data_IF_586110746618
#
_entry.id   IF_586110746618
#
_cell.length_a   1.000
_cell.length_b   1.000
_cell.length_c   1.000
_cell.angle_alpha   90.00
_cell.angle_beta   90.00
_cell.angle_gamma   90.00
#
_symmetry.space_group_name_H-M   'P 1'
#
loop_
_entity.id
_entity.type
_entity.pdbx_description
1 polymer ?
#
# COMPACT_ATOMS: atom_id res chain seq x y z
N UNK A 1 -21.48 24.54 14.38
CA UNK A 1 -22.17 25.49 13.43
C UNK A 1 -21.06 24.78 12.03
N UNK A 2 -22.06 24.14 11.47
CA UNK A 2 -20.97 23.73 9.62
C UNK A 2 -20.32 24.87 8.91
N UNK A 3 -19.41 25.23 8.65
CA UNK A 3 -19.01 26.73 8.14
C UNK A 3 -19.14 25.71 6.51
N UNK A 4 -19.66 26.28 6.09
CA UNK A 4 -19.37 25.95 4.37
C UNK A 4 -17.91 25.86 4.09
N UNK A 5 -17.36 25.07 3.01
CA UNK A 5 -15.83 25.33 2.55
C UNK A 5 -16.13 26.28 1.41
N UNK A 6 -15.21 27.69 1.70
CA UNK A 6 -14.73 28.03 0.11
C UNK A 6 -14.23 28.31 -0.08
N UNK A 7 -13.42 28.52 -1.56
CA UNK A 7 -12.11 28.58 -2.58
C UNK A 7 -11.65 30.26 -1.55
N UNK A 8 -12.48 30.96 -1.63
CA UNK A 8 -11.89 31.95 -0.75
C UNK A 8 -11.52 32.37 0.16
N UNK A 9 -11.98 31.70 1.55
CA UNK A 9 -12.12 31.42 2.65
C UNK A 9 -10.34 30.61 2.96
N UNK A 10 -10.11 29.80 2.04
CA UNK A 10 -8.91 29.34 1.87
C UNK A 10 -7.48 29.84 1.35
N UNK A 11 -7.99 30.74 0.16
CA UNK A 11 -7.21 31.72 -0.14
C UNK A 11 -6.55 32.90 0.28
N UNK A 12 -7.93 33.30 1.32
CA UNK A 12 -7.72 34.30 2.95
C UNK A 12 -6.46 33.35 4.22
N UNK A 13 -6.91 32.35 4.02
CA UNK A 13 -5.95 31.65 5.01
C UNK A 13 -4.54 31.20 4.50
N UNK A 14 -4.46 31.09 3.42
CA UNK A 14 -3.07 30.96 2.79
C UNK A 14 -2.38 32.77 2.43
N UNK A 15 -2.80 32.96 2.17
CA UNK A 15 -2.39 34.36 1.97
C UNK A 15 -1.97 34.91 3.44
N UNK A 16 -2.65 34.30 4.43
CA UNK A 16 -1.91 34.52 5.91
C UNK A 16 -0.87 34.01 6.81
N UNK A 17 -0.51 32.82 5.99
CA UNK A 17 -0.08 31.34 6.28
C UNK A 17 1.47 31.81 6.62
N UNK A 18 2.03 31.33 8.13
CA UNK A 18 3.28 31.66 8.16
C UNK A 18 3.70 30.42 8.51
N UNK A 19 5.50 30.59 8.88
CA UNK A 19 5.90 29.28 9.52
C UNK A 19 5.88 29.22 11.02
N UNK A 20 4.69 29.40 12.03
CA UNK A 20 4.28 29.39 13.13
C UNK A 20 3.78 28.01 12.98
N UNK A 21 4.19 26.56 13.93
CA UNK A 21 3.39 25.58 13.92
C UNK A 21 2.11 26.07 14.38
N UNK A 22 1.85 26.86 15.34
CA UNK A 22 0.45 26.88 15.69
C UNK A 22 -0.34 27.55 14.37
N UNK A 23 -0.15 28.23 13.69
CA UNK A 23 -0.59 28.51 11.95
C UNK A 23 -0.55 27.23 11.36
N UNK A 24 0.28 26.81 10.84
CA UNK A 24 0.48 25.55 9.94
C UNK A 24 -0.79 24.45 10.37
N UNK A 25 -0.74 24.37 11.56
CA UNK A 25 -1.46 23.09 12.72
C UNK A 25 -3.11 23.35 12.51
N UNK A 26 -3.28 24.62 12.77
CA UNK A 26 -4.88 25.57 12.72
C UNK A 26 -5.12 25.26 11.16
N UNK A 27 -4.63 25.68 10.34
CA UNK A 27 -4.98 25.34 8.93
C UNK A 27 -4.89 24.29 8.40
N UNK A 28 -4.12 23.63 8.73
CA UNK A 28 -4.07 21.90 8.48
C UNK A 28 -5.19 21.24 9.43
N UNK A 29 -5.97 21.49 10.44
CA UNK A 29 -6.93 20.56 11.25
C UNK A 29 -8.21 21.00 10.20
N UNK A 30 -8.20 22.53 9.87
CA UNK A 30 -9.04 22.92 9.34
C UNK A 30 -9.37 22.00 8.06
N UNK A 31 -8.10 22.45 7.07
CA UNK A 31 -8.25 21.36 5.67
C UNK A 31 -8.45 19.70 6.04
N UNK A 32 -7.91 19.19 7.18
CA UNK A 32 -8.50 17.77 7.47
C UNK A 32 -9.57 17.57 7.14
N UNK A 33 -9.96 18.57 8.30
CA UNK A 33 -11.64 18.12 8.86
C UNK A 33 -12.68 18.77 7.39
N UNK A 34 -12.22 19.13 6.36
CA UNK A 34 -13.22 19.41 4.91
C UNK A 34 -12.67 18.56 3.92
N UNK A 35 -12.18 17.53 4.00
CA UNK A 35 -11.28 16.52 3.47
C UNK A 35 -12.08 15.75 2.22
N UNK A 36 -13.81 16.28 2.23
CA UNK A 36 -14.52 16.13 1.33
C UNK A 36 -14.15 16.84 -0.15
N UNK A 37 -13.75 18.20 0.38
CA UNK A 37 -13.01 19.21 -0.64
C UNK A 37 -11.85 19.07 -1.04
N UNK A 38 -11.04 18.21 -0.97
CA UNK A 38 -9.83 18.27 -0.48
C UNK A 38 -9.21 18.50 -2.16
N UNK A 39 -9.68 17.81 -3.00
CA UNK A 39 -9.14 18.30 -4.51
C UNK A 39 -9.58 20.02 -5.07
N UNK A 40 -10.22 20.37 -4.19
CA UNK A 40 -10.63 21.81 -4.48
C UNK A 40 -9.43 22.70 -3.31
N UNK A 41 -9.48 21.59 -1.93
CA UNK A 41 -8.59 22.30 -1.50
C UNK A 41 -6.90 22.07 -1.75
N UNK A 42 -6.56 21.09 -3.03
CA UNK A 42 -5.55 21.01 -3.00
C UNK A 42 -5.05 21.56 -4.44
N UNK A 43 -6.20 21.96 -5.43
CA UNK A 43 -5.77 23.11 -6.42
C UNK A 43 -5.56 24.21 -6.02
N UNK A 44 -6.64 25.10 -5.10
CA UNK A 44 -6.24 26.19 -4.48
C UNK A 44 -5.17 26.21 -3.68
N UNK A 45 -4.60 25.36 -3.22
CA UNK A 45 -3.21 25.62 -2.38
C UNK A 45 -2.16 25.32 -3.24
N UNK A 46 -1.87 24.79 -4.50
CA UNK A 46 -1.26 25.43 -5.87
C UNK A 46 -1.64 25.98 -6.39
N UNK A 47 -2.23 26.71 -6.75
CA UNK A 47 -2.30 28.02 -7.43
C UNK A 47 -2.09 29.40 -6.28
N UNK A 48 -2.44 29.39 -5.16
CA UNK A 48 -1.76 30.26 -4.38
C UNK A 48 -0.27 29.78 -4.10
N UNK A 49 0.55 28.55 -4.24
CA UNK A 49 1.89 28.47 -4.02
C UNK A 49 2.80 28.95 -4.96
N UNK A 50 1.74 28.64 -6.90
CA UNK A 50 2.57 29.53 -7.87
C UNK A 50 2.96 31.16 -7.80
N UNK A 51 1.68 31.62 -7.29
CA UNK A 51 1.67 33.05 -6.80
C UNK A 51 2.46 33.76 -5.91
N UNK A 52 2.66 32.61 -4.82
CA UNK A 52 3.60 33.19 -4.30
C UNK A 52 4.81 33.20 -4.44
N UNK A 53 5.88 34.34 -3.50
CA UNK A 53 7.21 34.35 -3.68
C UNK A 53 7.65 33.47 -3.07
N UNK A 54 9.11 33.09 -3.25
CA UNK A 54 9.83 32.31 -2.63
C UNK A 54 9.76 32.25 -1.07
N UNK A 55 9.98 33.38 -0.22
CA UNK A 55 9.82 33.49 1.06
C UNK A 55 8.54 32.65 1.57
N UNK A 56 7.59 32.99 1.34
CA UNK A 56 6.37 32.14 1.45
C UNK A 56 6.17 30.49 0.61
N UNK A 57 7.02 30.05 -0.09
CA UNK A 57 6.98 28.97 -0.66
C UNK A 57 7.49 27.71 0.51
N UNK A 58 8.14 27.93 1.37
CA UNK A 58 8.46 27.03 2.71
C UNK A 58 7.47 26.90 3.61
N UNK A 59 6.62 28.26 4.20
CA UNK A 59 5.22 27.72 5.20
C UNK A 59 4.31 27.05 3.92
N UNK A 60 3.98 27.14 3.14
CA UNK A 60 3.15 26.33 2.21
C UNK A 60 3.75 24.30 2.27
N UNK A 61 5.04 24.47 1.70
CA UNK A 61 5.76 23.26 1.90
C UNK A 61 5.29 22.52 3.32
N UNK A 62 5.33 23.00 4.38
CA UNK A 62 4.95 22.70 5.69
C UNK A 62 3.71 22.45 6.19
N UNK A 63 2.72 23.18 5.64
CA UNK A 63 1.39 22.83 5.63
C UNK A 63 1.28 21.53 4.71
N UNK A 64 1.05 21.73 3.58
CA UNK A 64 1.34 20.18 2.69
C UNK A 64 1.96 18.84 3.55
N UNK A 65 2.66 19.05 4.07
CA UNK A 65 3.27 17.93 4.59
C UNK A 65 2.84 17.85 5.94
N UNK A 66 2.45 18.94 6.51
CA UNK A 66 0.92 18.54 8.45
C UNK A 66 -0.21 17.42 7.81
N UNK A 67 -0.69 18.12 6.45
CA UNK A 67 -2.03 17.84 6.11
C UNK A 67 -1.79 15.96 5.72
N UNK A 68 -0.42 16.10 4.93
CA UNK A 68 -0.30 14.52 4.29
C UNK A 68 -0.17 14.31 5.43
N UNK A 69 0.69 14.36 6.76
CA UNK A 69 1.00 13.18 7.91
C UNK A 69 -0.14 13.39 8.65
N UNK A 70 -1.32 13.99 8.90
CA UNK A 70 -2.18 13.78 9.69
C UNK A 70 -3.92 13.19 9.35
N UNK A 71 -3.67 13.78 7.91
CA UNK A 71 -4.67 12.80 6.91
C UNK A 71 -4.79 11.47 6.87
N UNK A 72 -3.51 10.81 7.16
CA UNK A 72 -3.60 9.47 6.95
C UNK A 72 -3.91 8.52 7.66
N UNK A 73 -4.70 8.95 8.65
CA UNK A 73 -5.48 8.17 9.84
C UNK A 73 -6.88 7.89 9.51
N UNK A 74 -7.32 9.12 8.28
CA UNK A 74 -8.39 9.24 8.17
C UNK A 74 -9.11 9.09 6.66
N UNK A 75 -7.66 9.01 5.97
CA UNK A 75 -8.25 8.51 4.65
C UNK A 75 -6.65 8.99 3.62
N UNK A 76 -7.11 8.08 2.41
CA UNK A 76 -5.79 8.50 0.94
C UNK A 76 -6.12 9.95 0.20
N UNK A 77 -7.34 10.96 0.39
CA UNK A 77 -7.83 11.59 -0.37
C UNK A 77 -7.09 12.45 -0.70
N UNK A 78 -6.09 13.34 -0.03
CA UNK A 78 -4.93 14.16 0.21
C UNK A 78 -3.44 13.59 -0.49
N UNK A 79 -3.50 12.15 -0.11
CA UNK A 79 -2.23 12.11 -0.87
C UNK A 79 -2.48 11.36 -2.04
N UNK A 80 -3.72 10.86 -2.51
CA UNK A 80 -3.99 11.52 -4.04
C UNK A 80 -4.19 12.88 -4.84
N UNK A 81 -4.71 13.83 -4.39
CA UNK A 81 -4.72 15.13 -4.54
C UNK A 81 -2.93 15.65 -4.78
N UNK A 82 -2.45 15.59 -3.34
CA UNK A 82 -1.08 16.14 -3.69
C UNK A 82 0.16 15.25 -4.59
N UNK A 83 -0.47 14.56 -4.72
CA UNK A 83 0.48 13.09 -5.63
C UNK A 83 0.18 13.83 -7.22
N UNK A 84 -0.41 15.04 -8.06
CA UNK A 84 -0.30 15.53 -8.79
C UNK A 84 0.08 17.07 -8.92
N UNK A 85 0.42 17.41 -7.92
CA UNK A 85 0.90 18.89 -7.53
C UNK A 85 2.18 18.83 -7.22
N UNK A 86 2.54 17.89 -6.32
CA UNK A 86 3.78 18.16 -6.06
C UNK A 86 4.96 17.71 -6.52
N UNK A 87 4.79 17.30 -8.07
CA UNK A 87 5.93 16.80 -8.99
C UNK A 87 6.40 18.45 -9.18
N UNK A 88 5.87 18.85 -9.93
CA UNK A 88 5.80 20.37 -10.34
C UNK A 88 6.38 21.59 -9.41
N UNK A 89 5.40 21.69 -8.10
CA UNK A 89 5.88 22.67 -7.15
C UNK A 89 7.16 22.34 -6.24
N UNK A 90 7.52 21.08 -6.37
CA UNK A 90 8.60 20.82 -5.51
C UNK A 90 10.08 21.47 -6.89
N UNK A 91 9.87 20.59 -8.28
CA UNK A 91 10.88 21.30 -8.80
C UNK A 91 10.63 22.76 -9.12
N UNK A 92 9.72 23.61 -9.03
CA UNK A 92 10.09 24.54 -9.11
C UNK A 92 10.73 25.58 -7.77
N UNK A 93 10.62 24.95 -6.68
CA UNK A 93 11.26 25.57 -5.26
C UNK A 93 12.93 24.93 -5.66
N UNK A 94 13.45 23.84 -6.17
CA UNK A 94 14.29 23.15 -6.71
C UNK A 94 15.08 23.95 -7.75
N UNK A 95 14.73 24.23 -8.78
CA UNK A 95 15.21 25.30 -9.63
C UNK A 95 15.22 26.81 -9.35
N UNK A 96 14.23 27.41 -8.86
CA UNK A 96 13.44 29.11 -8.87
C UNK A 96 13.78 29.24 -7.07
N UNK A 97 13.64 28.90 -6.36
CA UNK A 97 13.67 28.66 -4.87
C UNK A 97 15.32 28.94 -4.51
N UNK A 98 15.18 29.82 -3.06
CA UNK A 98 16.29 30.08 -2.57
C UNK A 98 16.72 28.55 -1.96
N UNK A 99 18.16 28.66 -0.81
CA UNK A 99 18.92 27.52 -0.33
C UNK A 99 18.06 27.57 0.67
N UNK A 100 16.95 27.99 1.27
CA UNK A 100 16.45 27.31 2.34
C UNK A 100 15.33 26.54 1.99
N UNK A 101 14.27 26.99 0.77
CA UNK A 101 13.68 25.94 -0.20
C UNK A 101 14.47 24.92 -0.21
N UNK A 102 15.52 24.81 -1.40
CA UNK A 102 15.67 23.93 -1.25
C UNK A 102 16.22 22.74 -0.40
N UNK A 103 16.66 23.26 0.53
CA UNK A 103 17.30 22.65 1.64
C UNK A 103 15.70 21.57 2.35
N UNK A 104 14.59 22.50 2.42
CA UNK A 104 13.33 21.92 2.76
C UNK A 104 12.76 20.85 2.10
N UNK A 105 12.87 21.20 0.42
CA UNK A 105 12.62 20.51 -0.37
C UNK A 105 12.97 18.51 0.12
N UNK A 106 14.25 19.34 0.17
CA UNK A 106 15.09 17.85 0.38
C UNK A 106 14.84 17.11 1.35
N UNK A 107 14.71 17.82 2.59
CA UNK A 107 14.34 17.46 3.72
C UNK A 107 12.77 16.44 3.84
N UNK A 108 12.08 17.28 3.42
CA UNK A 108 10.64 16.89 2.92
C UNK A 108 10.70 15.59 2.70
N UNK A 109 10.93 15.62 1.15
CA UNK A 109 11.16 14.07 0.31
C UNK A 109 11.80 13.11 0.92
N UNK A 110 13.05 13.63 1.55
CA UNK A 110 13.35 11.90 2.78
C UNK A 110 12.49 11.53 3.76
N UNK A 111 11.79 12.57 4.46
CA UNK A 111 11.01 12.53 5.43
C UNK A 111 9.65 11.44 5.05
N UNK A 112 9.34 12.10 3.55
CA UNK A 112 8.39 11.31 3.08
C UNK A 112 8.45 9.93 2.68
N UNK A 113 9.56 9.71 2.00
CA UNK A 113 10.65 8.12 1.55
C UNK A 113 10.72 7.55 2.91
N UNK A 114 11.06 7.86 4.09
CA UNK A 114 11.47 7.08 5.52
C UNK A 114 9.86 6.91 6.16
N UNK A 115 8.98 7.72 6.47
CA UNK A 115 7.51 7.36 6.64
C UNK A 115 6.31 7.07 5.51
N UNK A 116 7.34 6.67 4.19
CA UNK A 116 6.17 6.04 3.19
C UNK A 116 4.81 6.62 3.03
N UNK A 117 5.59 7.43 3.12
CA UNK A 117 3.64 8.66 2.84
C UNK A 117 3.02 8.45 1.68
N UNK A 118 4.09 8.28 0.77
CA UNK A 118 3.24 7.76 -0.69
C UNK A 118 3.36 6.34 -1.31
N UNK A 119 3.43 5.30 -0.22
CA UNK A 119 3.95 3.86 0.09
C UNK A 119 4.76 3.89 -0.91
N UNK A 120 4.33 2.70 -1.73
CA UNK A 120 5.85 2.50 -3.08
C UNK A 120 6.23 3.38 -3.94
N UNK A 121 4.93 4.54 -3.86
CA UNK A 121 5.97 5.84 -4.83
C UNK A 121 6.88 6.22 -3.98
N UNK A 122 7.08 5.99 -2.90
CA UNK A 122 8.43 6.67 -2.05
C UNK A 122 9.51 6.49 -2.62
N UNK A 123 10.02 4.95 -3.39
CA UNK A 123 10.76 4.63 -3.81
C UNK A 123 11.95 5.69 -5.14
N UNK A 124 10.88 6.01 -6.04
CA UNK A 124 11.25 6.99 -6.97
C UNK A 124 10.53 8.54 -6.76
N UNK A 125 10.29 9.05 -6.16
CA UNK A 125 9.86 10.19 -5.49
C UNK A 125 11.16 11.61 -5.47
N UNK A 126 11.94 10.88 -5.40
CA UNK A 126 13.21 11.58 -5.74
C UNK A 126 13.72 12.28 -7.45
N UNK A 127 13.86 10.95 -8.20
CA UNK A 127 13.72 10.73 -9.70
C UNK A 127 12.65 11.51 -10.14
N UNK A 128 11.12 11.62 -9.95
CA UNK A 128 10.01 11.72 -10.07
C UNK A 128 9.94 13.42 -9.90
N UNK A 129 10.13 13.91 -8.59
CA UNK A 129 10.17 15.11 -8.01
C UNK A 129 11.13 16.36 -8.42
N UNK A 130 12.50 15.87 -8.89
CA UNK A 130 13.87 16.52 -9.34
C UNK A 130 13.98 16.32 -10.62
N UNK A 131 13.39 15.55 -10.88
CA UNK A 131 12.83 15.61 -12.72
C UNK A 131 14.24 14.70 -13.55
N UNK A 132 14.27 13.60 -13.81
CA UNK A 132 15.00 12.43 -14.65
C UNK A 132 13.55 11.56 -15.16
N UNK A 133 12.81 11.41 -14.83
CA UNK A 133 11.33 10.85 -15.54
C UNK A 133 10.28 11.84 -15.65
N UNK A 134 8.93 10.58 -16.39
CA UNK A 134 7.65 11.21 -17.17
C UNK A 134 6.84 11.09 -15.97
N UNK A 135 5.83 11.55 -15.50
CA UNK A 135 4.50 11.50 -14.64
C UNK A 135 4.08 9.97 -15.19
N UNK A 136 4.51 8.75 -14.13
CA UNK A 136 3.48 7.47 -14.75
C UNK A 136 2.01 7.83 -14.40
N UNK A 137 1.64 7.38 -15.59
CA UNK A 137 -0.17 7.11 -15.64
C UNK A 137 -0.91 6.25 -13.94
N UNK A 138 -1.78 6.58 -13.98
CA UNK A 138 -2.27 5.76 -12.87
C UNK A 138 -2.92 4.82 -13.54
N UNK A 139 -2.19 3.16 -13.12
CA UNK A 139 -2.75 2.24 -13.05
C UNK A 139 -2.67 1.60 -11.57
N UNK A 140 -4.05 1.34 -11.21
CA UNK A 140 -4.22 0.42 -9.81
C UNK A 140 -4.15 -1.12 -10.22
N UNK A 141 -3.83 -1.74 -10.88
CA UNK A 141 -4.12 -3.00 -11.63
C UNK A 141 -2.96 -3.95 -11.64
N UNK A 142 -1.67 -3.16 -11.19
CA UNK A 142 -0.35 -3.71 -11.41
C UNK A 142 -0.19 -3.73 -9.48
N UNK A 143 0.41 -5.21 -8.45
CA UNK A 143 0.80 -5.09 -7.88
C UNK A 143 2.38 -5.04 -7.63
N UNK A 144 2.42 -4.16 -6.19
CA UNK A 144 3.50 -3.99 -5.97
C UNK A 144 5.13 -4.69 -6.34
N UNK A 145 6.05 -4.03 -6.98
CA UNK A 145 7.45 -4.00 -6.75
C UNK A 145 8.15 -3.05 -7.38
N UNK A 146 9.36 -2.37 -6.54
CA UNK A 146 10.33 -2.45 -5.71
C UNK A 146 11.03 -1.15 -5.51
N UNK A 147 11.67 -0.98 -4.17
CA UNK A 147 11.96 -1.87 -3.05
C UNK A 147 12.68 -0.95 -2.49
N UNK A 148 12.50 -1.01 -0.92
CA UNK A 148 14.31 -0.99 0.21
C UNK A 148 14.64 -2.41 0.50
N UNK A 149 15.42 -2.95 0.17
CA UNK A 149 14.94 -4.66 0.31
C UNK A 149 16.19 -5.13 1.71
N UNK A 150 15.23 -5.50 2.76
CA UNK A 150 15.39 -6.73 3.26
C UNK A 150 15.56 -8.09 1.84
N UNK A 151 16.22 -8.01 1.15
CA UNK A 151 16.53 -9.14 0.22
C UNK A 151 16.17 -10.74 0.90
N UNK A 152 15.40 -11.15 1.37
CA UNK A 152 15.02 -12.61 1.45
C UNK A 152 15.34 -13.29 0.40
N UNK A 153 16.71 -13.30 -0.58
CA UNK A 153 17.18 -13.86 -1.31
C UNK A 153 16.49 -15.76 -1.53
N UNK A 154 16.62 -16.43 -2.13
CA UNK A 154 16.99 -18.14 -1.63
C UNK A 154 17.86 -18.26 -0.90
N UNK A 155 18.08 -18.00 0.35
CA UNK A 155 19.22 -17.76 1.30
C UNK A 155 18.56 -18.98 2.16
N UNK A 156 19.22 -20.14 2.04
CA UNK A 156 19.02 -21.52 2.91
C UNK A 156 18.62 -21.48 4.42
N UNK A 157 17.45 -21.90 4.83
CA UNK A 157 17.08 -22.18 5.56
C UNK A 157 17.80 -21.80 7.47
N UNK A 158 19.32 -22.51 6.94
CA UNK A 158 19.81 -22.68 8.11
C UNK A 158 20.70 -20.69 8.61
N UNK A 159 20.52 -20.28 7.41
CA UNK A 159 21.49 -18.73 7.72
C UNK A 159 20.03 -17.99 8.01
N UNK A 160 18.97 -17.56 7.97
CA UNK A 160 18.23 -17.09 8.32
C UNK A 160 17.84 -17.71 9.72
N UNK A 161 17.54 -18.79 10.35
CA UNK A 161 17.79 -19.59 11.60
C UNK A 161 18.98 -18.78 12.66
N UNK A 162 19.99 -18.99 11.65
CA UNK A 162 21.25 -18.49 12.52
C UNK A 162 21.30 -16.64 13.29
N UNK A 163 20.47 -16.06 12.75
CA UNK A 163 20.14 -14.64 12.92
C UNK A 163 18.81 -14.53 13.81
N UNK A 164 17.85 -14.81 13.49
CA UNK A 164 16.48 -14.69 14.34
C UNK A 164 16.64 -15.29 15.97
N UNK A 165 18.06 -16.30 15.99
CA UNK A 165 17.42 -17.17 17.12
C UNK A 165 16.46 -18.25 16.84
N UNK A 166 17.37 -19.70 16.99
CA UNK A 166 16.50 -20.96 17.38
C UNK A 166 15.47 -20.95 17.91
N UNK A 167 14.74 -21.07 16.98
CA UNK A 167 13.11 -21.37 18.09
C UNK A 167 12.12 -20.16 18.21
N UNK A 168 12.73 -19.09 17.90
CA UNK A 168 11.99 -17.46 18.26
C UNK A 168 10.87 -17.72 17.23
N UNK A 169 9.97 -16.69 17.55
CA UNK A 169 8.73 -16.51 16.54
C UNK A 169 8.93 -15.98 15.50
N UNK A 170 9.91 -15.04 15.15
CA UNK A 170 10.16 -14.38 14.41
C UNK A 170 10.95 -14.83 13.39
N UNK A 171 11.52 -16.90 13.26
CA UNK A 171 12.22 -17.49 13.01
C UNK A 171 10.46 -17.98 11.79
N UNK A 172 9.52 -18.37 13.15
CA UNK A 172 8.31 -19.11 12.69
C UNK A 172 7.39 -18.79 11.77
N UNK A 173 7.67 -17.41 11.80
CA UNK A 173 6.76 -16.44 10.88
C UNK A 173 7.38 -16.32 9.63
N UNK A 174 8.80 -16.32 9.70
CA UNK A 174 9.58 -15.56 8.15
C UNK A 174 9.86 -17.24 7.35
N UNK A 175 9.91 -18.49 8.31
CA UNK A 175 9.87 -19.64 7.75
C UNK A 175 8.56 -20.02 6.58
N UNK A 176 7.61 -19.42 7.78
CA UNK A 176 5.94 -19.92 6.91
C UNK A 176 5.94 -18.92 5.77
N UNK A 177 6.30 -17.64 5.93
CA UNK A 177 5.99 -16.69 4.79
C UNK A 177 6.59 -17.13 3.19
N UNK A 178 8.27 -17.60 3.91
CA UNK A 178 8.96 -18.32 2.80
C UNK A 178 8.46 -19.25 2.22
N UNK A 179 7.68 -20.36 2.89
CA UNK A 179 6.97 -21.43 1.85
C UNK A 179 6.38 -20.55 1.10
N UNK A 180 4.87 -19.90 1.48
CA UNK A 180 4.05 -19.07 0.76
C UNK A 180 4.86 -18.26 -0.22
N UNK A 181 5.69 -17.41 -0.26
CA UNK A 181 6.32 -16.80 -1.35
C UNK A 181 7.41 -17.52 -2.12
N UNK A 182 7.40 -19.22 -1.70
CA UNK A 182 8.22 -20.04 -2.92
C UNK A 182 6.90 -20.52 -3.75
N UNK A 183 5.96 -20.61 -3.57
CA UNK A 183 4.86 -21.06 -4.45
C UNK A 183 3.69 -19.82 -4.84
N UNK A 184 4.34 -18.85 -4.65
CA UNK A 184 3.53 -18.06 -5.06
C UNK A 184 3.18 -17.84 -6.72
N UNK A 185 4.65 -18.42 -7.42
CA UNK A 185 4.76 -18.14 -8.55
C UNK A 185 4.04 -19.72 -9.68
N UNK A 186 3.08 -19.91 -8.87
CA UNK A 186 1.82 -21.12 -9.39
C UNK A 186 0.67 -20.82 -9.23
N UNK A 187 0.40 -19.88 -8.16
CA UNK A 187 -0.90 -19.96 -8.01
C UNK A 187 -1.60 -19.30 -8.78
N UNK A 188 -1.04 -18.10 -9.31
CA UNK A 188 -1.57 -17.02 -10.48
C UNK A 188 -2.26 -17.97 -11.91
N UNK A 189 -0.54 -18.93 -12.43
CA UNK A 189 -0.94 -19.46 -13.33
C UNK A 189 -2.24 -20.93 -13.48
N UNK A 190 -2.09 -21.45 -12.05
CA UNK A 190 -2.87 -22.29 -11.53
C UNK A 190 -4.37 -21.93 -11.63
N UNK A 191 -4.41 -20.62 -11.29
CA UNK A 191 -5.82 -20.16 -11.24
C UNK A 191 -6.33 -19.82 -12.76
N UNK A 192 -5.01 -19.29 -13.29
CA UNK A 192 -5.93 -18.78 -14.94
C UNK A 192 -6.09 -20.11 -15.63
N UNK A 193 -5.04 -21.49 -15.12
CA UNK A 193 -5.79 -22.99 -15.99
C UNK A 193 -7.16 -23.12 -15.61
N UNK A 194 -7.26 -23.01 -14.36
CA UNK A 194 -8.46 -23.89 -13.67
C UNK A 194 -10.00 -22.58 -14.20
N UNK A 195 -9.33 -21.30 -14.60
CA UNK A 195 -10.42 -20.29 -15.42
C UNK A 195 -10.93 -21.12 -17.02
N UNK A 196 -9.87 -21.31 -17.77
CA UNK A 196 -9.62 -22.10 -19.29
C UNK A 196 -10.44 -22.92 -18.79
N UNK A 197 -10.14 -24.20 -18.24
CA UNK A 197 -11.15 -25.40 -18.42
C UNK A 197 -12.48 -25.31 -17.99
N UNK A 198 -12.86 -24.85 -17.01
CA UNK A 198 -14.06 -23.72 -16.73
C UNK A 198 -15.11 -23.26 -18.03
N UNK A 199 -14.24 -22.48 -18.69
CA UNK A 199 -14.18 -21.26 -19.86
C UNK A 199 -14.72 -22.81 -21.37
N UNK A 200 -13.90 -23.70 -20.81
CA UNK A 200 -13.93 -24.78 -21.90
C UNK A 200 -15.09 -25.28 -21.89
N UNK A 201 -15.32 -25.71 -20.82
CA UNK A 201 -16.02 -26.94 -20.42
C UNK A 201 -17.60 -26.07 -20.53
N UNK A 202 -17.79 -25.25 -20.16
CA UNK A 202 -19.20 -24.04 -20.25
C UNK A 202 -19.47 -23.49 -22.10
N UNK A 203 -18.20 -24.00 -22.59
CA UNK A 203 -18.91 -24.03 -24.67
C UNK A 203 -19.25 -25.28 -24.81
N UNK A 204 -18.48 -26.35 -24.39
CA UNK A 204 -18.91 -27.99 -24.66
C UNK A 204 -19.98 -28.37 -24.49
N UNK A 205 -20.56 -27.71 -23.15
CA UNK A 205 -21.93 -28.34 -22.79
C UNK A 205 -23.46 -28.09 -23.81
N UNK A 206 -23.27 -27.27 -24.74
CA UNK A 206 -24.29 -27.03 -25.80
C UNK A 206 -23.82 -28.25 -26.90
N UNK A 207 -22.82 -28.46 -26.73
CA UNK A 207 -21.98 -29.22 -28.05
C UNK A 207 -22.31 -30.87 -27.35
N UNK A 208 -22.35 -30.88 -25.94
CA UNK A 208 -22.53 -32.39 -25.41
C UNK A 208 -24.32 -32.43 -25.46
N UNK A 209 -25.07 -31.66 -25.15
CA UNK A 209 -26.75 -31.45 -25.18
C UNK A 209 -27.16 -31.85 -26.78
N UNK A 210 -26.32 -31.22 -27.69
CA UNK A 210 -26.94 -31.40 -28.96
C UNK A 210 -26.43 -32.69 -29.69
N UNK A 211 -25.20 -33.98 -28.82
CA UNK A 211 -25.11 -35.02 -29.46
C UNK A 211 -26.03 -36.31 -28.82
N UNK A 212 -25.90 -35.69 -27.11
CA UNK A 212 -26.85 -36.08 -26.63
C UNK A 212 -28.30 -36.53 -27.03
N UNK A 213 -28.91 -35.66 -27.36
CA UNK A 213 -30.06 -35.20 -28.07
C UNK A 213 -30.09 -36.37 -29.61
N UNK A 214 -28.85 -36.73 -30.06
CA UNK A 214 -29.23 -37.54 -31.27
C UNK A 214 -28.67 -38.50 -31.19
N UNK A 215 -29.38 -40.10 -31.59
CA UNK A 215 -29.10 -41.12 -31.35
C UNK A 215 -28.14 -41.53 -32.05
N UNK A 216 -26.58 -42.24 -32.10
CA UNK A 216 -25.45 -42.38 -32.28
C UNK A 216 -25.04 -41.22 -33.09
N UNK A 217 -24.92 -40.43 -32.43
CA UNK A 217 -23.89 -39.25 -32.69
C UNK A 217 -22.31 -39.78 -32.55
N UNK A 218 -21.25 -39.18 -33.57
CA UNK A 218 -20.28 -40.29 -33.20
C UNK A 218 -19.20 -39.46 -32.74
N UNK A 219 -19.47 -37.96 -32.51
CA UNK A 219 -19.30 -36.71 -31.43
C UNK A 219 -19.16 -36.84 -30.11
N UNK A 220 -20.14 -38.30 -29.27
CA UNK A 220 -19.92 -38.47 -28.27
C UNK A 220 -18.88 -38.92 -27.65
N UNK A 221 -18.37 -40.03 -28.17
CA UNK A 221 -16.97 -40.27 -27.46
C UNK A 221 -15.86 -39.27 -27.65
N UNK A 222 -15.76 -38.41 -28.76
CA UNK A 222 -14.64 -37.34 -28.57
C UNK A 222 -14.89 -36.73 -27.48
N UNK A 223 -16.08 -36.02 -27.57
CA UNK A 223 -16.57 -35.32 -26.28
C UNK A 223 -16.25 -35.49 -25.22
N UNK A 224 -17.14 -36.93 -24.58
CA UNK A 224 -16.78 -37.71 -22.98
C UNK A 224 -15.04 -37.53 -23.16
N UNK A 225 -14.21 -37.84 -23.70
CA UNK A 225 -13.08 -38.35 -23.75
C UNK A 225 -12.32 -36.39 -23.17
N UNK A 226 -12.46 -35.59 -23.94
CA UNK A 226 -11.99 -34.20 -24.04
C UNK A 226 -12.99 -33.76 -22.43
N UNK A 227 -14.02 -34.46 -22.01
CA UNK A 227 -14.60 -33.82 -20.80
C UNK A 227 -14.04 -34.34 -19.58
N UNK A 228 -13.53 -35.61 -20.12
CA UNK A 228 -12.73 -35.93 -18.67
C UNK A 228 -11.26 -35.55 -18.61
N UNK A 229 -10.44 -35.18 -19.73
CA UNK A 229 -9.13 -34.21 -19.73
C UNK A 229 -9.20 -33.12 -19.40
N UNK A 230 -10.83 -32.10 -19.07
CA UNK A 230 -10.84 -30.92 -18.81
C UNK A 230 -10.98 -31.25 -17.41
N UNK A 231 -11.85 -32.40 -16.99
CA UNK A 231 -12.29 -33.01 -15.46
C UNK A 231 -10.86 -33.12 -14.59
N UNK A 232 -9.86 -33.77 -15.24
CA UNK A 232 -8.22 -34.14 -14.80
C UNK A 232 -8.18 -32.75 -14.59
N UNK A 233 -7.69 -31.70 -15.26
CA UNK A 233 -7.35 -30.67 -15.01
C UNK A 233 -7.67 -29.60 -14.06
N UNK A 234 -9.10 -29.78 -14.16
CA UNK A 234 -9.66 -29.16 -13.03
C UNK A 234 -9.40 -29.65 -11.58
N UNK A 235 -9.72 -31.03 -11.60
CA UNK A 235 -9.06 -32.03 -10.09
C UNK A 235 -7.78 -31.41 -9.38
N UNK A 236 -6.78 -31.40 -10.51
CA UNK A 236 -5.39 -30.89 -10.68
C UNK A 236 -4.73 -29.55 -9.97
N UNK A 237 -5.91 -28.64 -10.57
CA UNK A 237 -5.95 -27.07 -10.03
C UNK A 237 -6.82 -26.97 -9.14
N UNK A 238 -7.01 -27.77 -8.26
CA UNK A 238 -8.14 -27.88 -7.45
C UNK A 238 -7.29 -28.59 -6.08
N UNK A 239 -6.53 -29.41 -6.50
CA UNK A 239 -5.52 -29.60 -5.41
C UNK A 239 -4.20 -28.80 -5.01
N UNK A 240 -4.12 -28.27 -6.01
CA UNK A 240 -2.40 -27.46 -5.90
C UNK A 240 -3.13 -26.13 -5.16
N UNK A 241 -4.38 -25.14 -5.28
CA UNK A 241 -4.86 -24.55 -4.49
C UNK A 241 -5.43 -24.19 -3.00
N UNK A 242 -5.72 -26.06 -2.90
CA UNK A 242 -5.81 -26.06 -1.31
C UNK A 242 -4.36 -26.16 -0.91
N UNK A 243 -3.46 -27.02 -0.68
CA UNK A 243 -2.38 -26.81 -0.61
C UNK A 243 -1.56 -25.44 -0.40
N UNK A 244 -1.93 -24.15 -1.68
CA UNK A 244 -2.07 -22.78 -1.14
C UNK A 244 -2.86 -22.48 -0.01
N UNK A 245 -4.17 -22.25 -0.21
CA UNK A 245 -4.69 -22.57 1.35
C UNK A 245 -4.06 -22.64 2.77
N UNK A 246 -3.76 -23.83 2.86
CA UNK A 246 -3.19 -24.49 3.67
C UNK A 246 -2.05 -23.77 4.36
N UNK A 247 -1.59 -23.55 3.17
CA UNK A 247 0.17 -22.84 3.76
C UNK A 247 -0.11 -21.26 3.86
N UNK A 248 -0.97 -20.76 3.36
CA UNK A 248 -1.65 -19.60 4.17
C UNK A 248 -2.24 -19.41 5.42
N UNK A 249 -2.91 -20.54 5.61
CA UNK A 249 -3.41 -20.44 7.19
C UNK A 249 -2.71 -20.61 8.29
N UNK A 250 -1.81 -21.80 8.05
CA UNK A 250 -0.67 -21.51 8.56
C UNK A 250 0.15 -20.42 9.06
N UNK A 251 0.74 -19.54 8.21
CA UNK A 251 1.24 -18.49 8.10
C UNK A 251 0.24 -17.81 8.95
N UNK A 252 -0.76 -17.58 9.29
CA UNK A 252 -1.91 -16.99 9.40
C UNK A 252 -2.16 -17.27 11.37
N UNK A 253 -1.86 -18.50 11.63
CA UNK A 253 -2.04 -19.10 12.53
C UNK A 253 -0.69 -18.19 12.94
N UNK A 254 0.82 -18.62 12.88
CA UNK A 254 1.44 -18.08 13.46
C UNK A 254 1.54 -16.71 14.31
N UNK A 255 1.06 -15.94 13.11
CA UNK A 255 0.83 -14.01 13.33
C UNK A 255 -0.01 -14.13 14.17
N UNK A 256 -1.40 -14.89 14.49
CA UNK A 256 -2.20 -15.13 15.43
C UNK A 256 -1.04 -15.05 17.22
N UNK A 257 -1.11 -16.58 16.68
CA UNK A 257 0.17 -16.91 18.23
C UNK A 257 1.42 -15.45 18.43
N UNK A 258 2.18 -15.20 17.48
CA UNK A 258 2.35 -14.15 17.97
C UNK A 258 1.89 -12.65 18.41
N UNK A 259 0.73 -12.64 18.05
CA UNK A 259 -0.05 -10.95 18.14
C UNK A 259 -0.31 -11.57 19.89
N UNK A 260 -0.71 -12.52 20.07
CA UNK A 260 -1.35 -12.94 21.67
C UNK A 260 -0.21 -12.90 22.21
N UNK A 261 1.18 -13.30 22.10
CA UNK A 261 2.79 -13.46 22.70
C UNK A 261 2.68 -11.96 23.03
N UNK A 262 2.56 -10.72 22.40
CA UNK A 262 2.81 -9.63 22.24
C UNK A 262 2.04 -8.72 23.13
N UNK A 263 0.67 -9.37 23.67
CA UNK A 263 -0.18 -8.84 24.02
C UNK A 263 -0.04 -8.86 25.17
N UNK A 264 0.06 -10.49 25.32
CA UNK A 264 0.53 -11.33 26.75
C UNK A 264 1.58 -10.73 27.36
N UNK A 265 2.75 -10.17 26.84
CA UNK A 265 4.19 -9.65 27.28
C UNK A 265 3.61 -7.94 27.49
N UNK A 266 2.73 -7.16 26.82
CA UNK A 266 2.43 -6.54 27.00
C UNK A 266 1.70 -5.81 28.90
N UNK A 267 0.96 -6.98 28.70
CA UNK A 267 0.21 -7.05 29.99
C UNK A 267 0.88 -7.25 31.01
N UNK A 268 1.93 -8.20 31.09
CA UNK A 268 3.15 -8.36 32.10
C UNK A 268 3.79 -7.11 32.40
N UNK A 269 4.26 -5.93 31.10
CA UNK A 269 4.88 -5.38 31.41
C UNK A 269 4.33 -3.92 32.14
N UNK A 270 3.15 -3.90 31.82
CA UNK A 270 2.23 -3.09 32.86
C UNK A 270 1.84 -3.18 33.89
N UNK A 271 1.74 -4.64 34.36
CA UNK A 271 1.50 -5.49 35.96
C UNK A 271 3.20 -4.71 36.41
N UNK A 272 4.31 -5.19 36.61
CA UNK A 272 5.29 -4.65 36.75
C UNK A 272 5.62 -3.40 37.06
N UNK A 273 5.37 -2.58 35.98
CA UNK A 273 5.55 -1.32 35.84
C UNK A 273 4.38 -0.58 37.06
N UNK A 274 3.52 -1.50 37.56
CA UNK A 274 2.75 -0.85 38.36
C UNK A 274 3.08 -0.99 40.06
N UNK A 275 3.64 -2.21 39.72
CA UNK A 275 4.43 -2.94 41.16
C UNK A 275 5.99 -1.94 41.34
N UNK A 276 6.34 -1.83 40.16
CA UNK A 276 7.72 -0.54 40.65
C UNK A 276 7.18 0.92 41.34
N UNK A 277 5.99 1.02 40.55
CA UNK A 277 5.43 2.24 40.92
C UNK A 277 4.79 2.57 42.43
N UNK A 278 4.55 1.10 42.52
CA UNK A 278 3.94 1.36 44.47
C UNK A 278 5.28 1.13 45.19
N UNK A 279 6.18 0.44 44.86
CA UNK A 279 7.60 0.09 45.55
C UNK A 279 8.55 1.68 45.73
N UNK A 280 7.78 2.56 44.70
CA UNK A 280 8.13 4.02 44.88
C UNK A 280 7.69 4.82 45.94
N UNK A 281 6.40 4.76 46.45
CA UNK A 281 6.07 5.20 47.32
C UNK A 281 5.82 4.52 48.35
N UNK A 282 6.85 3.93 49.20
CA UNK A 282 7.41 3.68 50.65
C UNK A 282 8.60 4.18 50.23
#
# INVERSE_FOLDING_TARGET
MSSAFSEEILADKLAKLNNTQQCIETLSHWCIYHRKDAELIVQTWAKQFHNSGNEQKVPFLYLANDILQNSKRNGTEFVEEFWKVLPTTLKDVAEKGDDRGKKTVSRLVDIWQERRVFGSRAGGIKDVMLGTAPLPVLDMTKKRSHSSSIKIVKRDSRSVKLRLGVGGTAERIVSALHTVLSEQADEDADLENCKTSMRHVGKMEKDVDSACNKAEDPRRETLCTKLKDEEATMKKCIEKLKAVEENRAAVVSELKEALQEQLFRNRSWRRSALSCSWLKQW
#
